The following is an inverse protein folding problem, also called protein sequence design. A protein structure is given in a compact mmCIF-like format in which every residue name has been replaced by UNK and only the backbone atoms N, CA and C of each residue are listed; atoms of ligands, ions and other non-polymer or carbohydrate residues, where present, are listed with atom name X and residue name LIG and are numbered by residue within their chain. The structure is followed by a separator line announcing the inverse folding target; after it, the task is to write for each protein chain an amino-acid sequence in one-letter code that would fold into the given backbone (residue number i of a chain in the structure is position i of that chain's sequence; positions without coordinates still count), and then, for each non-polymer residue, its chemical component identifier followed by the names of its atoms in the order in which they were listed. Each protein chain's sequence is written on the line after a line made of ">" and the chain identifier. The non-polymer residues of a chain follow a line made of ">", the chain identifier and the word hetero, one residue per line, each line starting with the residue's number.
data_IF_965918539254
#
_entry.id   IF_965918539254
#
_cell.length_a   1.000
_cell.length_b   1.000
_cell.length_c   1.000
_cell.angle_alpha   90.00
_cell.angle_beta   90.00
_cell.angle_gamma   90.00
#
_symmetry.space_group_name_H-M   'P 1'
#
loop_
_entity.id
_entity.type
_entity.pdbx_description
1 polymer ?
#
# COMPACT_ATOMS: atom_id res chain seq x y z
N UNK A 1 -44.81 1.02 28.73
CA UNK A 1 -43.59 0.49 27.29
C UNK A 1 -43.05 1.03 26.89
N UNK A 2 -41.36 0.47 27.26
CA UNK A 2 -40.25 0.99 27.05
C UNK A 2 -39.63 0.69 25.77
N UNK A 3 -39.13 2.24 25.22
CA UNK A 3 -39.02 1.56 23.77
C UNK A 3 -37.35 1.35 23.79
N UNK A 4 -37.24 0.31 23.20
CA UNK A 4 -35.42 0.39 23.34
C UNK A 4 -35.01 0.63 21.96
N UNK A 5 -34.38 1.77 22.00
CA UNK A 5 -33.51 2.09 20.91
C UNK A 5 -32.66 1.59 20.64
N UNK A 6 -32.81 0.71 19.38
CA UNK A 6 -31.39 -0.09 18.74
C UNK A 6 -30.06 0.95 18.54
N UNK A 7 -28.91 0.33 19.23
CA UNK A 7 -27.95 1.46 18.51
C UNK A 7 -27.59 1.11 17.17
N UNK A 8 -27.81 2.22 16.50
CA UNK A 8 -27.66 2.28 15.30
C UNK A 8 -26.08 2.10 14.89
N UNK A 9 -25.83 0.71 14.46
CA UNK A 9 -24.40 0.06 13.54
C UNK A 9 -23.44 0.73 13.25
N UNK A 10 -22.28 0.66 14.21
CA UNK A 10 -20.90 1.52 14.00
C UNK A 10 -21.02 1.33 12.36
N UNK A 11 -21.39 2.28 11.37
CA UNK A 11 -20.83 2.04 9.87
C UNK A 11 -19.18 1.37 9.89
N UNK A 12 -18.52 0.41 9.97
CA UNK A 12 -17.59 -0.22 9.12
C UNK A 12 -17.07 0.60 7.70
N UNK A 13 -16.05 1.40 8.07
CA UNK A 13 -15.82 2.06 6.05
C UNK A 13 -15.37 0.89 5.57
N UNK A 14 -16.14 0.58 4.15
CA UNK A 14 -15.87 -0.49 3.49
C UNK A 14 -14.56 -0.27 3.16
N UNK A 15 -14.29 -1.36 3.12
CA UNK A 15 -13.17 -2.07 2.93
C UNK A 15 -11.81 -0.83 1.58
N UNK A 16 -13.18 -0.67 0.49
CA UNK A 16 -12.92 0.18 -0.85
C UNK A 16 -12.45 1.56 0.15
N UNK A 17 -12.83 2.06 0.84
CA UNK A 17 -13.13 3.37 1.62
C UNK A 17 -11.78 3.35 2.39
N UNK A 18 -11.59 2.45 3.05
CA UNK A 18 -10.13 2.71 3.60
C UNK A 18 -9.30 2.15 3.10
N UNK A 19 -8.90 1.70 1.70
CA UNK A 19 -7.63 1.34 0.67
C UNK A 19 -7.83 2.77 -0.04
N UNK A 20 -8.67 3.33 -0.26
CA UNK A 20 -9.00 4.65 -0.77
C UNK A 20 -8.27 5.82 -0.13
N UNK A 21 -8.47 5.86 1.23
CA UNK A 21 -8.05 6.96 2.44
C UNK A 21 -6.57 6.32 2.45
N UNK A 22 -5.77 5.45 2.54
CA UNK A 22 -5.02 4.64 2.73
C UNK A 22 -3.74 5.17 1.73
N UNK A 23 -4.40 5.13 0.07
CA UNK A 23 -3.49 5.64 -0.89
C UNK A 23 -3.40 6.94 -0.97
N UNK A 24 -4.74 7.44 -0.96
CA UNK A 24 -4.73 8.90 -0.68
C UNK A 24 -3.68 9.43 0.51
N UNK A 25 -3.55 8.73 1.14
CA UNK A 25 -2.64 9.39 2.37
C UNK A 25 -1.13 9.36 2.27
N UNK A 26 -0.70 8.10 1.41
CA UNK A 26 0.35 7.51 0.79
C UNK A 26 0.82 8.46 -0.47
N UNK A 27 -0.17 9.10 -1.60
CA UNK A 27 0.07 10.09 -2.10
C UNK A 27 0.54 11.38 -1.81
N UNK A 28 0.16 11.85 -0.86
CA UNK A 28 -0.12 13.02 0.21
C UNK A 28 1.22 13.21 1.14
N UNK A 29 1.72 11.94 1.65
CA UNK A 29 2.97 12.10 2.41
C UNK A 29 3.83 11.01 2.22
N UNK A 30 4.08 10.81 0.99
CA UNK A 30 5.06 9.94 0.07
C UNK A 30 6.01 10.76 -0.20
N UNK A 31 7.43 10.67 -0.06
CA UNK A 31 8.28 11.17 -1.34
C UNK A 31 8.42 10.70 -2.57
N UNK A 32 8.84 11.74 -3.82
CA UNK A 32 8.55 11.19 -5.08
C UNK A 32 8.59 9.97 -5.40
N UNK A 33 9.55 9.27 -4.79
CA UNK A 33 9.97 7.82 -5.44
C UNK A 33 8.51 6.69 -4.72
N UNK A 34 8.36 7.14 -3.70
CA UNK A 34 7.35 6.49 -2.99
C UNK A 34 5.83 6.86 -3.72
N UNK A 35 5.31 8.09 -4.27
CA UNK A 35 4.34 8.12 -5.06
C UNK A 35 4.72 7.60 -6.06
N UNK A 36 5.54 7.53 -6.88
CA UNK A 36 5.91 6.76 -8.59
C UNK A 36 5.63 5.34 -8.49
N UNK A 37 6.40 4.77 -7.46
CA UNK A 37 6.33 3.06 -7.15
C UNK A 37 4.34 2.50 -6.57
N UNK A 38 3.69 3.35 -6.00
CA UNK A 38 2.17 3.90 -5.32
C UNK A 38 1.35 3.64 -6.59
N UNK A 39 1.48 4.60 -7.70
CA UNK A 39 0.87 5.28 -9.18
C UNK A 39 1.52 3.51 -10.20
N UNK A 40 2.21 2.76 -9.96
CA UNK A 40 2.89 1.70 -11.03
C UNK A 40 2.52 0.69 -10.45
N UNK A 41 2.23 0.51 -9.00
CA UNK A 41 1.02 -0.57 -8.21
C UNK A 41 0.00 -0.43 -8.76
N UNK A 42 -0.67 0.74 -8.49
CA UNK A 42 -2.16 1.20 -9.04
C UNK A 42 -2.47 0.87 -10.43
N UNK A 43 -1.73 1.63 -11.27
CA UNK A 43 -1.77 1.04 -12.77
C UNK A 43 -1.43 -0.55 -13.19
N UNK A 44 -0.67 -1.11 -12.55
CA UNK A 44 -0.04 -2.31 -12.58
C UNK A 44 -1.53 -3.16 -13.06
N UNK A 45 -2.29 -3.36 -12.18
CA UNK A 45 -3.67 -4.09 -11.83
C UNK A 45 -4.64 -3.71 -13.20
N UNK A 46 -4.76 -2.17 -13.51
CA UNK A 46 -5.66 -2.15 -15.12
C UNK A 46 -4.94 -2.73 -16.31
N UNK A 47 -3.04 -2.45 -16.30
CA UNK A 47 -2.65 -2.50 -17.26
C UNK A 47 -2.61 -4.23 -17.56
N UNK A 48 -2.36 -5.02 -16.06
CA UNK A 48 -2.53 -6.54 -16.35
C UNK A 48 -3.16 -6.78 -16.64
N UNK A 49 -4.21 -6.65 -16.09
CA UNK A 49 -6.06 -7.82 -15.90
C UNK A 49 -6.60 -7.20 -17.06
N UNK A 50 -6.85 -5.92 -17.36
CA UNK A 50 -7.37 -4.86 -18.11
C UNK A 50 -7.00 -5.15 -19.66
N UNK A 51 -5.64 -5.16 -20.04
CA UNK A 51 -5.04 -5.12 -20.52
C UNK A 51 -4.92 -6.48 -21.40
N UNK A 52 -5.00 -7.53 -20.56
CA UNK A 52 -4.63 -9.01 -21.04
C UNK A 52 -6.10 -9.27 -21.32
N UNK A 53 -7.18 -9.15 -20.78
CA UNK A 53 -8.67 -9.38 -21.11
C UNK A 53 -8.73 -8.24 -22.56
N UNK A 54 -8.34 -7.03 -22.67
CA UNK A 54 -8.99 -6.36 -23.85
C UNK A 54 -8.29 -7.37 -24.91
N UNK A 55 -6.83 -7.71 -24.52
CA UNK A 55 -6.57 -8.28 -26.03
C UNK A 55 -6.88 -9.35 -26.24
N UNK A 56 -7.46 -10.18 -25.50
CA UNK A 56 -7.92 -11.49 -25.42
C UNK A 56 -9.13 -11.36 -26.38
N UNK A 57 -10.22 -10.19 -25.94
CA UNK A 57 -11.51 -9.71 -26.58
C UNK A 57 -11.15 -9.44 -28.11
N UNK A 58 -9.98 -8.53 -28.44
CA UNK A 58 -9.42 -8.16 -29.23
C UNK A 58 -9.11 -9.42 -30.60
N UNK A 59 -8.22 -10.65 -29.50
CA UNK A 59 -8.19 -11.87 -30.32
C UNK A 59 -9.20 -12.73 -31.37
N UNK A 60 -10.47 -12.57 -29.82
CA UNK A 60 -11.54 -13.27 -30.50
C UNK A 60 -11.99 -12.61 -31.40
N UNK A 61 -12.34 -11.56 -31.61
CA UNK A 61 -12.88 -10.79 -32.44
C UNK A 61 -12.02 -10.28 -33.52
N UNK A 62 -10.92 -10.16 -33.79
CA UNK A 62 -9.98 -10.19 -35.22
C UNK A 62 -9.55 -11.67 -35.79
N UNK A 63 -9.93 -12.84 -34.76
CA UNK A 63 -9.02 -13.66 -35.37
C UNK A 63 -7.52 -13.96 -35.56
N UNK A 64 -6.75 -12.72 -34.57
CA UNK A 64 -5.30 -12.95 -34.89
C UNK A 64 -4.78 -13.82 -33.50
N UNK A 65 -3.58 -14.28 -34.01
CA UNK A 65 -2.85 -14.77 -32.85
C UNK A 65 -2.08 -13.69 -32.39
N UNK A 66 -1.79 -12.34 -33.53
CA UNK A 66 -1.24 -11.23 -32.63
C UNK A 66 -1.42 -10.82 -31.41
N UNK A 67 -2.57 -10.65 -31.24
CA UNK A 67 -3.24 -9.89 -30.22
C UNK A 67 -2.96 -10.93 -28.82
N UNK A 68 -3.09 -12.28 -28.86
CA UNK A 68 -2.45 -13.24 -28.28
C UNK A 68 -0.92 -12.98 -27.49
N UNK A 69 0.01 -12.96 -28.78
CA UNK A 69 1.24 -12.38 -27.74
C UNK A 69 0.96 -10.93 -27.41
N UNK A 70 0.56 -10.10 -27.83
CA UNK A 70 0.43 -8.62 -27.73
C UNK A 70 -0.13 -8.67 -26.03
N UNK A 71 -0.95 -9.55 -25.90
CA UNK A 71 -1.58 -9.73 -24.36
C UNK A 71 -0.31 -10.14 -23.58
N UNK A 72 0.32 -11.37 -23.70
CA UNK A 72 1.79 -12.21 -23.04
C UNK A 72 2.86 -10.77 -22.97
N UNK A 73 2.85 -9.82 -24.00
CA UNK A 73 3.87 -8.55 -23.77
C UNK A 73 3.09 -8.38 -22.50
N UNK A 74 2.28 -7.25 -22.81
CA UNK A 74 1.38 -6.86 -21.81
C UNK A 74 1.31 -7.35 -19.70
N UNK A 75 1.39 -8.88 -20.24
CA UNK A 75 1.90 -9.67 -18.80
C UNK A 75 3.08 -9.61 -18.41
N UNK A 76 4.05 -9.63 -19.22
CA UNK A 76 5.16 -9.71 -19.12
C UNK A 76 5.90 -8.23 -18.16
N UNK A 77 5.51 -7.30 -19.01
CA UNK A 77 5.46 -5.38 -18.53
C UNK A 77 4.65 -5.80 -17.44
N UNK A 78 3.82 -6.26 -17.18
CA UNK A 78 2.54 -5.73 -15.93
C UNK A 78 4.06 -6.94 -14.54
N UNK A 79 4.79 -7.26 -15.06
CA UNK A 79 5.27 -7.85 -13.81
C UNK A 79 6.63 -7.30 -13.57
N UNK A 80 7.36 -6.73 -14.42
CA UNK A 80 8.27 -5.75 -14.62
C UNK A 80 7.83 -4.45 -13.74
N UNK A 81 6.85 -3.96 -14.09
CA UNK A 81 6.47 -2.93 -13.57
C UNK A 81 6.05 -2.97 -12.08
N UNK A 82 4.95 -4.55 -11.38
CA UNK A 82 4.94 -4.44 -10.26
C UNK A 82 6.45 -5.20 -9.91
N UNK A 83 7.78 -5.69 -10.39
CA UNK A 83 9.13 -5.23 -9.52
C UNK A 83 9.21 -4.32 -9.09
N UNK A 84 9.62 -3.06 -9.98
CA UNK A 84 10.09 -2.10 -9.87
C UNK A 84 9.11 -1.10 -8.44
N UNK A 85 8.18 -0.84 -8.80
CA UNK A 85 7.25 -0.64 -7.78
C UNK A 85 7.19 -1.33 -6.33
N UNK A 86 7.92 -2.13 -6.20
CA UNK A 86 7.57 -3.40 -5.17
C UNK A 86 9.21 -2.64 -4.58
N UNK A 87 10.39 -2.74 -5.09
CA UNK A 87 11.48 -2.02 -4.87
C UNK A 87 11.51 -0.56 -4.69
N UNK A 88 10.82 0.05 -5.02
CA UNK A 88 10.83 1.66 -4.85
C UNK A 88 9.80 1.93 -3.26
N UNK A 89 8.94 0.54 -3.45
CA UNK A 89 8.11 1.06 -1.95
C UNK A 89 8.57 0.39 -1.39
N UNK A 90 9.40 -0.38 -1.30
CA UNK A 90 9.97 -1.30 -0.12
C UNK A 90 11.37 -0.73 0.54
N UNK A 91 12.14 0.02 0.01
CA UNK A 91 13.23 1.06 -0.06
C UNK A 91 12.40 2.30 1.28
N UNK A 92 11.62 2.40 0.21
CA UNK A 92 11.26 3.62 0.93
C UNK A 92 10.45 3.45 2.53
N UNK A 93 9.85 2.23 2.68
CA UNK A 93 8.98 1.82 3.79
C UNK A 93 10.18 1.15 4.86
N UNK A 94 10.98 0.40 4.53
CA UNK A 94 12.35 -0.05 5.32
C UNK A 94 13.03 1.49 5.89
N UNK A 95 12.95 3.07 5.15
CA UNK A 95 13.71 3.33 5.90
C UNK A 95 12.83 4.19 6.39
N UNK A 96 11.39 4.41 6.66
CA UNK A 96 10.15 4.78 7.40
C UNK A 96 10.19 4.49 8.63
N UNK A 97 10.74 2.71 8.53
CA UNK A 97 10.74 2.09 9.27
C UNK A 97 11.72 2.22 10.28
N UNK A 98 12.69 2.30 9.55
CA UNK A 98 14.23 2.37 10.44
C UNK A 98 14.16 3.46 11.28
N UNK A 99 13.99 4.60 10.30
CA UNK A 99 13.53 6.19 11.59
C UNK A 99 12.68 6.10 12.60
N UNK A 100 11.63 5.28 11.96
CA UNK A 100 10.78 5.04 13.34
C UNK A 100 10.94 4.14 14.50
N UNK A 101 11.77 2.63 14.08
CA UNK A 101 12.42 2.08 15.33
C UNK A 101 13.03 2.65 16.01
N UNK A 102 14.33 3.70 15.32
CA UNK A 102 15.28 4.79 15.57
C UNK A 102 14.88 6.31 16.84
N UNK A 103 13.18 6.32 16.28
CA UNK A 103 12.60 7.66 17.65
C UNK A 103 11.88 6.79 18.76
N UNK A 104 11.86 5.35 18.42
CA UNK A 104 10.78 4.70 19.12
C UNK A 104 12.15 4.08 20.27
N UNK A 105 12.73 3.61 20.13
CA UNK A 105 14.50 3.22 20.67
C UNK A 105 14.56 4.42 21.98
N UNK A 106 14.85 5.57 20.70
CA UNK A 106 15.58 6.95 21.86
C UNK A 106 14.23 7.13 22.88
N UNK A 107 13.24 7.21 22.95
CA UNK A 107 12.30 7.35 23.53
C UNK A 107 11.93 6.43 24.83
N UNK A 108 12.22 4.96 24.86
CA UNK A 108 12.46 4.26 25.09
C UNK A 108 13.72 4.32 26.14
N UNK A 109 14.92 4.62 25.81
CA UNK A 109 16.03 5.00 26.45
C UNK A 109 16.11 6.44 27.28
N UNK A 110 15.40 7.10 27.05
CA UNK A 110 14.67 8.30 28.04
C UNK A 110 14.08 7.69 29.14
N UNK A 111 12.90 6.71 28.54
CA UNK A 111 11.97 6.17 29.75
C UNK A 111 12.73 5.26 30.95
N UNK A 112 13.47 4.58 30.54
CA UNK A 112 15.08 3.80 31.26
C UNK A 112 15.66 4.88 32.29
N UNK A 113 16.71 5.48 31.31
CA UNK A 113 16.91 6.98 32.59
C UNK A 113 16.15 7.53 33.77
N UNK A 114 14.85 7.73 33.33
CA UNK A 114 14.08 8.44 33.88
C UNK A 114 13.50 7.39 35.47
N UNK A 115 13.31 6.28 35.34
CA UNK A 115 12.80 5.14 36.03
C UNK A 115 14.71 4.91 37.14
N UNK A 116 15.46 4.85 35.91
CA UNK A 116 17.10 4.35 37.28
C UNK A 116 16.85 5.73 37.82
N UNK A 117 16.74 6.78 37.33
CA UNK A 117 16.97 8.11 38.61
C UNK A 117 15.86 8.01 39.80
N UNK A 118 14.70 7.60 39.77
CA UNK A 118 13.83 7.42 40.54
C UNK A 118 14.18 6.68 41.53
N UNK A 119 14.80 5.27 41.36
CA UNK A 119 15.26 4.43 42.28
C UNK A 119 16.64 4.92 42.72
N UNK A 120 17.23 5.38 42.46
CA UNK A 120 18.19 5.66 43.22
C UNK A 120 18.19 6.99 44.22
N UNK A 121 16.90 7.41 43.97
CA UNK A 121 16.20 8.93 45.08
C UNK A 121 15.54 8.13 46.43
N UNK A 122 15.76 6.81 45.86
CA UNK A 122 14.87 6.03 47.16
C UNK A 122 15.14 5.17 48.01
N UNK A 123 16.83 5.09 47.72
CA UNK A 123 17.74 4.85 48.94
C UNK A 123 18.47 6.02 49.39
#
# INVERSE_FOLDING_TARGET
>A
MQNTEVPSRVAMPSFFGFLCRQIRRGLSGGGPTFKLGMILFLLNWPVGWGGAALCALLAAAYKSKFWLLAAGFLYIISWVMLGVATILLGVDAKNRLLAQYKRSRIAFDRLKKHRLAKLKTKD
#
